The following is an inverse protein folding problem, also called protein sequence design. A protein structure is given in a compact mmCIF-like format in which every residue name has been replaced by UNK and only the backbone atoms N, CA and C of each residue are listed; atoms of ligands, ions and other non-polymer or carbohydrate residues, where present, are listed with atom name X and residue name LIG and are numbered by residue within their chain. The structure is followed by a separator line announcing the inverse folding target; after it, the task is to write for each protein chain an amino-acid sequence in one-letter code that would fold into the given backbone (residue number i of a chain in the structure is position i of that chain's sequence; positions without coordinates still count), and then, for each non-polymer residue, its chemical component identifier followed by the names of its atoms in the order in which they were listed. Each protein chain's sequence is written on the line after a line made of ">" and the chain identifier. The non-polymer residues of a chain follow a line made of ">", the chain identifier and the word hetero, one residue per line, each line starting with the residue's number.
data_IF_356416943668
#
_entry.id   IF_356416943668
#
_cell.length_a   1.000
_cell.length_b   1.000
_cell.length_c   1.000
_cell.angle_alpha   90.00
_cell.angle_beta   90.00
_cell.angle_gamma   90.00
#
_symmetry.space_group_name_H-M   'P 1'
#
loop_
_entity.id
_entity.type
_entity.pdbx_description
1 polymer ?
#
# COMPACT_ATOMS: atom_id res chain seq x y z
N UNK A 1 12.49 10.32 -21.98
CA UNK A 1 12.09 8.86 -22.29
C UNK A 1 11.66 8.76 -23.50
N UNK A 2 12.01 7.62 -24.36
CA UNK A 2 10.90 7.95 -25.90
C UNK A 2 9.73 6.84 -24.98
N UNK A 3 8.76 6.63 -25.88
CA UNK A 3 7.30 5.61 -25.23
C UNK A 3 7.33 4.39 -25.58
N UNK A 4 8.52 3.81 -26.14
CA UNK A 4 8.65 2.73 -27.43
C UNK A 4 9.36 1.77 -26.29
N UNK A 5 10.25 1.77 -24.94
CA UNK A 5 10.84 0.51 -24.43
C UNK A 5 9.84 0.35 -23.27
N UNK A 6 8.50 -0.48 -23.44
CA UNK A 6 8.17 -0.70 -22.17
C UNK A 6 7.24 -2.16 -22.22
N UNK A 7 7.91 -2.60 -20.67
CA UNK A 7 7.86 -4.32 -20.82
C UNK A 7 6.50 -4.98 -20.57
N UNK A 8 6.06 -5.96 -20.91
CA UNK A 8 4.79 -6.46 -20.96
C UNK A 8 5.16 -7.86 -19.71
N UNK A 9 4.39 -7.77 -18.62
CA UNK A 9 4.60 -8.60 -17.70
C UNK A 9 3.00 -9.78 -17.80
N UNK A 10 2.47 -10.63 -18.19
CA UNK A 10 1.36 -11.24 -18.25
C UNK A 10 0.12 -10.71 -18.05
N UNK A 11 -0.01 -9.06 -18.55
CA UNK A 11 -0.68 -8.23 -19.47
C UNK A 11 -1.17 -6.60 -19.00
N UNK A 12 0.36 -6.36 -17.91
CA UNK A 12 0.87 -5.01 -17.55
C UNK A 12 2.08 -4.63 -18.26
N UNK A 13 1.59 -3.41 -18.58
CA UNK A 13 2.88 -2.77 -19.91
C UNK A 13 3.41 -1.93 -18.39
N UNK A 14 4.62 -1.95 -18.19
CA UNK A 14 5.56 -1.75 -16.53
C UNK A 14 6.74 -0.98 -17.58
N UNK A 15 7.15 -0.16 -16.95
CA UNK A 15 8.48 0.88 -17.41
C UNK A 15 9.55 -0.24 -17.12
N UNK A 16 10.79 -0.81 -17.76
CA UNK A 16 11.82 -1.01 -17.61
C UNK A 16 12.35 -0.21 -16.48
N UNK A 17 12.36 0.91 -15.81
CA UNK A 17 12.68 1.39 -14.76
C UNK A 17 12.55 0.80 -13.20
N UNK A 18 11.39 0.42 -13.54
CA UNK A 18 10.40 -0.19 -12.40
C UNK A 18 10.88 -1.54 -12.33
N UNK A 19 10.64 -2.31 -13.37
CA UNK A 19 11.24 -3.77 -13.79
C UNK A 19 12.44 -4.31 -13.33
N UNK A 20 13.58 -3.35 -13.25
CA UNK A 20 14.77 -3.10 -12.77
C UNK A 20 14.95 -3.10 -11.34
N UNK A 21 14.15 -2.13 -10.61
CA UNK A 21 13.58 -2.21 -9.57
C UNK A 21 13.26 -3.69 -8.76
N UNK A 22 12.18 -4.07 -9.30
CA UNK A 22 11.63 -5.02 -8.82
C UNK A 22 12.13 -6.27 -8.33
N UNK A 23 13.37 -6.39 -9.83
CA UNK A 23 14.09 -7.30 -9.82
C UNK A 23 15.11 -7.89 -8.22
N UNK A 24 14.52 -7.27 -7.48
CA UNK A 24 15.11 -7.10 -5.94
C UNK A 24 14.08 -7.66 -5.12
N UNK A 25 13.45 -8.75 -4.88
CA UNK A 25 13.07 -8.93 -3.97
C UNK A 25 13.56 -8.73 -2.57
N UNK A 26 13.38 -8.25 -1.73
CA UNK A 26 14.05 -7.45 -0.21
C UNK A 26 13.67 -8.58 0.10
N UNK A 27 14.70 -8.64 1.28
CA UNK A 27 14.60 -9.22 2.86
C UNK A 27 13.48 -8.72 3.79
N UNK A 28 13.10 -7.58 3.19
CA UNK A 28 12.37 -6.87 3.74
C UNK A 28 10.28 -7.52 3.35
N UNK A 29 10.71 -7.93 1.95
CA UNK A 29 9.28 -8.72 1.78
C UNK A 29 8.90 -10.13 2.09
N UNK A 30 9.66 -10.72 2.26
CA UNK A 30 9.89 -12.44 3.12
C UNK A 30 9.35 -11.97 4.48
N UNK A 31 10.34 -11.00 5.26
CA UNK A 31 10.08 -10.90 6.74
C UNK A 31 8.72 -9.88 6.92
N UNK A 32 8.38 -9.34 5.84
CA UNK A 32 6.94 -8.37 6.02
C UNK A 32 5.87 -9.59 6.16
N UNK A 33 5.99 -10.59 4.95
CA UNK A 33 5.02 -11.78 4.84
C UNK A 33 5.30 -12.65 5.55
N UNK A 34 5.93 -13.03 6.80
CA UNK A 34 6.73 -13.72 8.03
C UNK A 34 6.26 -12.78 9.05
N UNK A 35 5.93 -11.75 9.09
CA UNK A 35 5.21 -10.95 10.18
C UNK A 35 3.80 -10.69 10.07
N UNK A 36 3.03 -10.91 9.05
CA UNK A 36 1.70 -10.76 8.64
C UNK A 36 1.45 -12.78 9.13
N UNK A 37 1.68 -14.02 8.55
CA UNK A 37 1.80 -14.95 8.91
C UNK A 37 1.67 -15.13 10.52
N UNK A 38 2.69 -14.40 11.42
CA UNK A 38 2.97 -14.73 12.94
C UNK A 38 1.80 -14.27 13.13
N UNK A 39 1.68 -12.84 12.37
CA UNK A 39 0.24 -11.98 13.46
C UNK A 39 -1.48 -12.51 13.13
N UNK A 40 -2.01 -13.44 11.93
CA UNK A 40 -2.27 -13.92 11.36
C UNK A 40 -2.23 -15.28 11.04
N UNK A 41 -2.08 -16.15 11.80
CA UNK A 41 -1.49 -17.58 10.93
C UNK A 41 -2.63 -17.92 9.98
N UNK A 42 -2.47 -19.04 9.38
CA UNK A 42 -3.85 -19.41 8.31
C UNK A 42 -4.13 -18.40 7.35
N UNK A 43 -4.56 -16.81 7.64
CA UNK A 43 -4.61 -16.28 6.74
C UNK A 43 -4.29 -15.48 5.59
N UNK A 44 -2.71 -16.01 5.50
CA UNK A 44 -1.72 -15.68 4.39
C UNK A 44 -0.99 -16.99 3.99
N UNK A 45 -0.60 -17.08 3.48
CA UNK A 45 0.90 -17.73 2.64
C UNK A 45 1.43 -17.85 3.67
N UNK A 46 2.55 -19.14 4.16
CA UNK A 46 3.60 -19.02 4.93
C UNK A 46 5.09 -18.87 3.70
N UNK A 47 5.77 -18.03 4.40
CA UNK A 47 6.23 -17.78 3.59
C UNK A 47 8.06 -18.29 3.99
N UNK A 48 9.21 -19.20 3.24
CA UNK A 48 10.19 -19.97 4.04
C UNK A 48 11.32 -19.16 3.35
N UNK A 49 11.64 -18.64 2.86
CA UNK A 49 13.06 -17.87 2.21
C UNK A 49 12.75 -17.22 0.95
N UNK A 50 13.86 -16.24 1.01
CA UNK A 50 14.34 -15.72 -0.69
C UNK A 50 15.80 -16.24 -0.79
N UNK A 51 15.79 -15.95 -1.89
CA UNK A 51 17.72 -15.98 -2.40
C UNK A 51 17.85 -15.50 -4.01
N UNK A 52 18.89 -15.51 -4.03
CA UNK A 52 19.25 -15.11 -5.35
C UNK A 52 19.89 -16.39 -6.38
N UNK A 53 19.31 -17.15 -7.29
CA UNK A 53 19.89 -18.18 -8.21
C UNK A 53 21.47 -17.77 -8.33
N UNK A 54 22.24 -18.45 -8.16
CA UNK A 54 23.72 -18.56 -8.53
C UNK A 54 24.27 -18.30 -10.19
N UNK A 55 23.27 -19.51 -11.00
CA UNK A 55 23.81 -19.79 -12.10
C UNK A 55 22.84 -19.27 -13.22
N UNK A 56 21.75 -18.74 -13.04
CA UNK A 56 21.29 -17.45 -13.91
C UNK A 56 21.48 -16.14 -13.71
N UNK A 57 21.58 -15.44 -14.68
CA UNK A 57 21.31 -14.02 -14.86
C UNK A 57 20.45 -13.18 -14.19
N UNK A 58 19.63 -14.01 -14.45
CA UNK A 58 18.05 -13.18 -13.51
C UNK A 58 17.28 -14.05 -12.82
N UNK A 59 16.53 -13.86 -11.78
CA UNK A 59 16.90 -13.15 -10.52
C UNK A 59 15.90 -13.27 -9.43
N UNK A 60 16.30 -13.67 -8.95
CA UNK A 60 16.04 -14.45 -7.34
C UNK A 60 14.71 -14.76 -7.12
N UNK A 61 14.47 -15.63 -6.59
CA UNK A 61 13.45 -16.87 -5.55
C UNK A 61 12.85 -16.28 -4.20
N UNK A 62 11.62 -16.74 -4.33
CA UNK A 62 10.62 -16.65 -2.84
C UNK A 62 10.11 -18.13 -2.87
N UNK A 63 10.33 -18.72 -1.44
CA UNK A 63 9.30 -19.95 -1.35
C UNK A 63 8.81 -20.29 -0.59
N UNK A 64 7.55 -20.36 -0.43
CA UNK A 64 6.31 -20.14 0.22
C UNK A 64 6.01 -21.86 0.38
N UNK A 65 4.95 -22.12 1.27
CA UNK A 65 3.98 -22.93 1.19
C UNK A 65 2.96 -22.84 -0.32
N UNK A 66 2.50 -23.68 -0.72
CA UNK A 66 1.54 -24.22 -1.86
C UNK A 66 0.69 -24.03 -1.33
N UNK A 67 -0.66 -23.68 -1.77
CA UNK A 67 -1.66 -23.42 -0.89
C UNK A 67 -2.91 -23.84 -2.45
N UNK A 68 -3.69 -24.90 -2.99
CA UNK A 68 -4.22 -24.58 -3.60
C UNK A 68 -5.26 -23.95 -3.62
N UNK A 69 -5.76 -22.81 -4.91
CA UNK A 69 -6.69 -21.87 -5.13
C UNK A 69 -7.78 -21.98 -5.57
N UNK A 70 -8.85 -22.35 -5.51
CA UNK A 70 -10.08 -22.68 -5.87
C UNK A 70 -10.60 -21.38 -7.05
N UNK A 71 -10.16 -20.41 -6.34
CA UNK A 71 -11.15 -18.90 -6.55
C UNK A 71 -10.66 -18.00 -6.45
N UNK A 72 -10.53 -16.56 -7.49
CA UNK A 72 -9.57 -15.34 -6.85
C UNK A 72 -10.79 -14.59 -6.36
N UNK A 73 -11.62 -14.30 -5.39
CA UNK A 73 -13.10 -13.63 -4.89
C UNK A 73 -12.62 -12.04 -4.63
N UNK A 74 -13.64 -11.29 -5.33
CA UNK A 74 -13.28 -9.76 -4.89
C UNK A 74 -14.94 -9.66 -4.17
N UNK A 75 -14.89 -9.92 -2.95
CA UNK A 75 -16.18 -10.18 -1.60
C UNK A 75 -15.67 -8.42 -1.25
N UNK A 76 -15.99 -7.81 -0.62
CA UNK A 76 -16.08 -6.27 -0.06
C UNK A 76 -16.07 -6.78 1.17
N UNK A 77 -17.16 -7.29 1.63
CA UNK A 77 -17.88 -7.44 3.00
C UNK A 77 -16.25 -8.55 3.93
N UNK A 78 -15.89 -9.91 3.10
CA UNK A 78 -15.30 -10.67 3.60
C UNK A 78 -13.81 -10.05 3.70
N UNK A 79 -13.08 -9.34 2.57
CA UNK A 79 -12.07 -8.26 2.59
C UNK A 79 -12.09 -7.75 3.82
N UNK A 80 -13.21 -6.75 3.97
CA UNK A 80 -12.88 -6.22 5.10
C UNK A 80 -13.09 -6.78 6.18
N UNK A 81 -13.65 -7.44 6.93
CA UNK A 81 -13.61 -8.28 7.63
C UNK A 81 -12.26 -9.12 8.16
N UNK A 82 -11.74 -9.75 6.91
CA UNK A 82 -10.62 -10.04 7.07
C UNK A 82 -9.37 -9.01 7.40
N UNK A 83 -9.16 -7.79 7.00
CA UNK A 83 -8.27 -6.85 7.07
C UNK A 83 -8.72 -6.33 8.66
N UNK A 84 -9.62 -6.43 8.94
CA UNK A 84 -10.23 -5.63 10.46
C UNK A 84 -9.96 -6.82 11.52
N UNK A 85 -9.85 -7.91 11.17
CA UNK A 85 -9.22 -9.08 12.15
C UNK A 85 -7.32 -9.28 12.00
N UNK A 86 -6.96 -8.82 10.91
CA UNK A 86 -5.08 -8.76 10.91
C UNK A 86 -5.30 -7.29 11.89
N UNK A 87 -5.84 -6.45 11.57
CA UNK A 87 -5.85 -5.44 12.74
C UNK A 87 -5.75 -5.57 13.53
N UNK A 88 -7.01 -6.15 14.46
CA UNK A 88 -7.28 -6.35 15.52
C UNK A 88 -6.20 -7.52 16.25
N UNK A 89 -5.81 -8.44 16.00
CA UNK A 89 -4.82 -9.62 16.09
C UNK A 89 -3.13 -8.64 16.15
N UNK A 90 -2.66 -7.71 15.60
CA UNK A 90 -1.84 -7.17 15.52
C UNK A 90 -1.32 -6.33 16.71
N UNK A 91 0.14 -6.83 16.80
CA UNK A 91 0.59 -5.86 18.02
C UNK A 91 1.92 -5.32 17.84
N UNK A 92 2.37 -4.33 17.30
CA UNK A 92 3.75 -3.67 17.38
C UNK A 92 4.89 -4.09 18.25
N UNK A 93 5.79 -4.81 17.51
CA UNK A 93 6.75 -5.09 18.63
C UNK A 93 7.92 -3.77 19.28
N UNK A 94 7.70 -2.91 18.83
CA UNK A 94 7.94 -1.57 19.65
C UNK A 94 7.11 -0.86 20.09
N UNK A 95 5.75 -1.00 19.83
CA UNK A 95 4.80 0.05 20.06
C UNK A 95 4.86 1.47 18.56
N UNK A 96 5.97 1.36 18.56
CA UNK A 96 5.86 2.32 17.22
C UNK A 96 5.63 2.09 15.97
N UNK A 97 5.04 3.22 14.82
CA UNK A 97 4.67 3.47 13.81
C UNK A 97 5.96 3.18 12.39
N UNK A 98 6.05 2.08 11.57
CA UNK A 98 7.37 1.74 10.96
C UNK A 98 7.72 0.12 10.94
N UNK A 99 8.39 0.01 10.24
CA UNK A 99 9.07 -1.14 10.35
C UNK A 99 10.48 -1.40 10.35
N UNK A 100 11.26 -2.59 11.15
CA UNK A 100 12.47 -2.38 11.10
C UNK A 100 13.53 -2.38 10.02
N UNK A 101 12.98 -3.01 8.87
CA UNK A 101 14.04 -2.96 7.94
C UNK A 101 13.53 -2.04 6.53
N UNK A 102 14.28 -1.11 6.11
CA UNK A 102 14.08 -0.10 4.96
C UNK A 102 12.85 -0.94 4.09
N UNK A 103 12.17 0.57 3.79
CA UNK A 103 11.06 0.17 2.73
C UNK A 103 11.40 0.91 1.15
N UNK A 104 11.80 -0.26 0.32
CA UNK A 104 12.08 0.72 -1.05
C UNK A 104 10.55 0.61 -1.69
N UNK A 105 10.52 1.86 -2.47
CA UNK A 105 9.66 2.29 -3.36
C UNK A 105 9.77 1.29 -4.86
N UNK A 106 8.71 1.70 -5.60
CA UNK A 106 8.87 0.61 -7.12
C UNK A 106 10.10 1.31 -7.71
N UNK A 107 11.03 2.17 -7.65
CA UNK A 107 12.27 2.47 -8.26
C UNK A 107 12.88 1.95 -7.41
N UNK A 108 13.11 1.01 -6.23
CA UNK A 108 14.22 0.53 -5.82
C UNK A 108 14.78 1.76 -4.85
N UNK A 109 14.74 2.88 -4.59
CA UNK A 109 15.07 3.80 -3.72
C UNK A 109 14.04 3.76 -2.31
N UNK A 110 15.05 3.97 -1.54
CA UNK A 110 14.49 3.89 -0.14
C UNK A 110 13.23 4.76 -0.28
N UNK A 111 12.14 4.58 0.49
CA UNK A 111 10.45 5.60 0.79
C UNK A 111 10.77 6.43 1.80
N UNK A 112 12.19 5.64 2.95
CA UNK A 112 11.72 6.48 3.85
C UNK A 112 10.88 6.80 5.11
N UNK A 113 10.97 5.43 5.88
CA UNK A 113 10.69 5.79 7.26
C UNK A 113 11.48 5.63 8.25
N UNK A 114 11.64 6.70 9.01
CA UNK A 114 12.38 6.36 10.18
C UNK A 114 11.44 5.54 11.12
N UNK A 115 11.58 4.72 12.13
CA UNK A 115 10.37 4.39 13.24
C UNK A 115 9.89 5.57 13.99
N UNK A 116 8.64 6.07 14.13
CA UNK A 116 7.93 6.98 15.36
C UNK A 116 7.71 8.08 14.08
N UNK A 117 8.17 8.35 12.87
CA UNK A 117 7.08 9.33 12.39
C UNK A 117 6.23 8.83 11.28
N UNK A 118 4.92 9.34 11.50
CA UNK A 118 3.42 9.53 10.57
C UNK A 118 4.13 9.61 8.96
N UNK A 119 3.93 8.61 8.36
CA UNK A 119 4.33 8.48 7.13
C UNK A 119 3.79 9.42 6.06
N UNK A 120 2.93 10.07 6.59
CA UNK A 120 2.04 10.99 5.68
C UNK A 120 2.86 12.11 4.63
N UNK A 121 4.00 13.12 4.71
CA UNK A 121 4.66 14.04 4.40
C UNK A 121 5.40 13.07 3.45
N UNK A 122 6.03 12.79 3.68
CA UNK A 122 7.84 12.23 2.77
C UNK A 122 6.99 11.20 1.34
N UNK A 123 6.31 10.27 1.71
CA UNK A 123 5.79 9.33 1.10
C UNK A 123 5.25 10.62 -0.09
N UNK A 124 3.96 11.55 0.09
CA UNK A 124 3.14 11.87 -0.86
C UNK A 124 4.00 12.68 -1.65
N UNK A 125 5.43 12.95 -1.35
CA UNK A 125 6.31 14.03 -1.84
C UNK A 125 7.34 13.40 -2.92
N UNK A 126 7.59 11.93 -2.40
CA UNK A 126 8.73 10.85 -3.08
C UNK A 126 7.25 10.53 -4.21
N UNK A 127 6.16 9.85 -3.75
CA UNK A 127 5.33 9.75 -4.80
C UNK A 127 5.26 10.40 -6.26
N UNK A 128 4.86 11.61 -5.73
CA UNK A 128 4.78 12.80 -7.15
C UNK A 128 6.39 13.04 -7.58
N UNK A 129 6.98 13.05 -7.13
CA UNK A 129 8.80 13.03 -7.88
C UNK A 129 8.52 11.42 -8.46
N UNK A 130 8.21 10.28 -8.28
CA UNK A 130 7.60 9.24 -8.54
C UNK A 130 6.93 9.41 -10.20
N UNK A 131 6.15 10.39 -10.31
CA UNK A 131 5.37 10.65 -11.14
C UNK A 131 5.69 11.78 -12.05
N UNK A 132 6.45 12.41 -11.64
CA UNK A 132 6.77 13.26 -12.90
C UNK A 132 8.13 12.81 -13.38
N UNK A 133 8.72 12.01 -12.81
CA UNK A 133 10.02 11.60 -13.53
C UNK A 133 9.56 10.48 -14.46
N UNK A 134 8.30 9.81 -14.56
CA UNK A 134 7.80 8.22 -14.93
C UNK A 134 7.05 9.04 -16.52
N UNK A 135 5.77 10.41 -16.08
CA UNK A 135 4.93 10.50 -17.01
C UNK A 135 5.32 12.06 -17.13
N UNK A 136 6.05 12.85 -17.12
CA UNK A 136 6.68 13.96 -17.07
C UNK A 136 5.54 14.76 -15.98
N UNK A 137 6.30 16.53 -15.43
CA UNK A 137 6.07 16.82 -14.79
C UNK A 137 3.75 17.66 -14.75
N UNK A 138 3.23 17.72 -14.60
CA UNK A 138 2.10 18.42 -14.59
C UNK A 138 1.69 19.35 -13.70
N UNK A 139 1.65 20.82 -13.65
CA UNK A 139 1.94 21.61 -12.95
C UNK A 139 0.29 21.67 -12.10
N UNK A 140 -0.75 21.49 -12.19
CA UNK A 140 -2.39 21.62 -11.65
C UNK A 140 -2.10 20.11 -10.60
N UNK A 141 -1.67 18.70 -11.22
CA UNK A 141 -1.23 17.99 -9.98
C UNK A 141 -0.26 17.85 -8.74
N UNK A 142 0.78 19.03 -9.82
CA UNK A 142 2.07 19.24 -8.49
C UNK A 142 1.16 20.24 -7.29
N UNK A 143 1.15 21.25 -8.34
CA UNK A 143 0.31 22.14 -6.99
C UNK A 143 -0.77 21.68 -5.97
N UNK A 144 -1.51 21.00 -6.47
CA UNK A 144 -2.72 20.37 -5.93
C UNK A 144 -2.05 19.56 -4.60
N UNK A 145 -0.69 18.69 -4.96
CA UNK A 145 0.11 18.15 -4.15
C UNK A 145 0.63 18.95 -2.82
N UNK A 146 1.41 19.88 -3.38
CA UNK A 146 2.03 20.78 -2.65
C UNK A 146 1.03 21.51 -1.67
N UNK A 147 -0.23 22.03 -2.01
CA UNK A 147 -1.41 22.57 -1.10
C UNK A 147 -2.09 21.49 -0.17
N UNK A 148 -1.90 20.56 -0.70
CA UNK A 148 -2.24 18.91 0.31
C UNK A 148 -1.02 18.95 1.66
N UNK A 149 -0.02 18.56 0.98
CA UNK A 149 1.14 18.81 2.06
C UNK A 149 0.75 19.49 3.11
N UNK A 150 0.80 21.14 2.61
CA UNK A 150 0.81 22.62 3.07
C UNK A 150 -0.37 22.47 4.40
N UNK A 151 -1.81 22.24 3.71
CA UNK A 151 -2.56 22.64 4.70
C UNK A 151 -3.42 20.83 5.11
N UNK A 152 -3.74 20.16 4.55
CA UNK A 152 -4.44 18.77 4.68
C UNK A 152 -3.53 17.82 5.62
N UNK A 153 -2.56 17.42 5.17
CA UNK A 153 -1.19 16.72 6.29
C UNK A 153 -1.31 17.47 7.58
N UNK A 154 -0.85 18.35 7.82
CA UNK A 154 -1.09 18.74 8.65
C UNK A 154 -2.00 19.73 9.64
N UNK A 155 -3.50 19.26 8.87
CA UNK A 155 -4.56 19.38 9.50
C UNK A 155 -5.04 17.40 10.19
N UNK A 156 -4.92 16.80 9.42
CA UNK A 156 -5.34 15.51 9.31
C UNK A 156 -4.44 14.75 10.36
N UNK A 157 -3.07 14.82 9.95
CA UNK A 157 -2.13 14.20 11.38
C UNK A 157 -2.35 15.13 12.34
N UNK A 158 -2.01 16.69 12.26
CA UNK A 158 -2.70 17.07 14.03
C UNK A 158 -3.61 16.65 14.28
N UNK A 159 -4.39 16.38 14.43
CA UNK A 159 -5.93 16.04 14.89
C UNK A 159 -6.08 14.98 15.18
N UNK A 160 -5.31 13.67 14.58
CA UNK A 160 -4.99 12.48 15.20
C UNK A 160 -4.14 12.02 16.44
N UNK A 161 -3.26 13.69 16.97
CA UNK A 161 -2.01 13.64 17.61
C UNK A 161 -2.89 14.36 18.93
N UNK A 162 -3.67 15.49 18.73
CA UNK A 162 -4.39 16.26 19.40
C UNK A 162 -5.17 15.92 20.64
N UNK A 163 -5.33 16.62 21.93
CA UNK A 163 -5.88 16.27 23.02
C UNK A 163 -5.54 15.00 23.43
N UNK A 164 -4.55 14.78 23.39
CA UNK A 164 -3.90 12.91 24.09
C UNK A 164 -4.23 12.10 23.53
N UNK A 165 -4.42 12.27 22.34
CA UNK A 165 -4.76 10.69 21.86
C UNK A 165 -3.65 10.77 20.89
N UNK A 166 -3.58 9.22 20.55
CA UNK A 166 -2.43 8.53 20.53
C UNK A 166 -2.63 6.78 19.06
N UNK A 167 -2.33 7.33 17.96
CA UNK A 167 -2.63 6.64 17.22
C UNK A 167 -1.96 5.13 17.43
N UNK A 168 -2.64 4.09 17.64
CA UNK A 168 -2.14 3.08 17.94
C UNK A 168 -1.54 2.29 16.55
N UNK A 169 -0.57 1.48 16.45
CA UNK A 169 0.01 1.13 15.01
C UNK A 169 -0.10 -0.68 15.06
N UNK A 170 -0.90 -0.79 13.83
CA UNK A 170 -1.71 -2.03 13.87
C UNK A 170 -0.39 -2.46 12.23
N UNK A 171 -0.52 -3.63 12.21
CA UNK A 171 0.04 -4.21 11.01
C UNK A 171 -1.03 -4.30 9.81
N UNK A 172 -0.65 -3.48 9.17
CA UNK A 172 -1.54 -3.70 7.85
C UNK A 172 -0.30 -3.81 6.28
N UNK A 173 -1.22 -4.24 5.32
CA UNK A 173 -0.59 -4.47 3.86
C UNK A 173 -0.71 -3.21 2.77
N UNK A 174 0.72 -2.56 2.20
CA UNK A 174 0.44 -1.27 1.63
C UNK A 174 0.27 -1.89 0.00
N UNK A 175 -0.75 -2.50 0.06
CA UNK A 175 -1.08 -3.24 -1.60
C UNK A 175 -1.74 -2.16 -2.34
N UNK A 176 -0.88 -1.73 -3.49
CA UNK A 176 -1.31 -0.46 -4.49
C UNK A 176 -2.18 -1.74 -5.71
N UNK A 177 -3.72 -1.88 -6.04
CA UNK A 177 -4.13 -3.25 -6.62
C UNK A 177 -5.10 -3.83 -5.90
N UNK A 178 -6.19 -4.37 -6.23
CA UNK A 178 -7.50 -4.98 -5.73
C UNK A 178 -6.68 -6.06 -5.35
N UNK A 179 -6.77 -6.27 -3.71
CA UNK A 179 -6.52 -7.38 -2.82
C UNK A 179 -7.42 -8.65 -3.17
N UNK A 180 -6.95 -9.19 -3.60
CA UNK A 180 -7.20 -10.69 -3.92
C UNK A 180 -7.60 -11.47 -3.05
N UNK A 181 -8.95 -11.50 -2.44
CA UNK A 181 -9.04 -12.81 -1.95
C UNK A 181 -9.01 -14.05 -2.39
N UNK A 182 -8.37 -15.20 -2.18
CA UNK A 182 -8.51 -16.32 -2.55
C UNK A 182 -9.14 -17.50 -1.23
N UNK A 183 -10.16 -18.17 -1.94
CA UNK A 183 -10.76 -19.71 -1.56
C UNK A 183 -9.61 -20.60 -1.79
N UNK A 184 -9.60 -21.42 -0.53
CA UNK A 184 -8.69 -22.87 -0.56
C UNK A 184 -10.13 -23.38 0.01
N UNK A 185 -10.23 -24.62 -0.56
CA UNK A 185 -11.34 -25.73 0.21
C UNK A 185 -11.66 -25.37 1.48
N UNK A 186 -10.98 -25.27 2.76
CA UNK A 186 -11.12 -25.29 3.77
C UNK A 186 -11.18 -23.08 4.11
N UNK A 187 -11.42 -22.66 3.56
CA UNK A 187 -10.97 -21.57 4.31
C UNK A 187 -10.82 -20.28 3.13
N UNK A 188 -10.92 -18.73 3.48
CA UNK A 188 -10.49 -17.55 2.64
C UNK A 188 -9.32 -16.99 3.54
N UNK A 189 -8.09 -16.87 2.73
CA UNK A 189 -7.19 -16.52 2.54
C UNK A 189 -6.52 -15.03 1.90
N UNK A 190 -5.40 -14.36 2.22
CA UNK A 190 -4.99 -13.51 1.15
C UNK A 190 -4.28 -13.99 0.30
N UNK A 191 -5.06 -13.49 -0.56
CA UNK A 191 -3.96 -13.95 -2.14
C UNK A 191 -3.06 -12.56 -2.39
N UNK A 192 -2.43 -12.33 -2.01
CA UNK A 192 -1.34 -11.15 -1.97
C UNK A 192 -0.34 -11.25 -3.19
N UNK A 193 -0.89 -10.37 -3.75
CA UNK A 193 -0.28 -9.64 -4.97
C UNK A 193 1.14 -9.18 -4.89
N UNK A 194 2.11 -9.33 -5.48
CA UNK A 194 2.89 -9.13 -5.69
C UNK A 194 3.50 -7.92 -5.54
N UNK A 195 3.50 -7.33 -4.11
CA UNK A 195 4.12 -5.78 -3.53
C UNK A 195 2.92 -5.45 -2.50
N UNK A 196 3.21 -4.00 -1.48
CA UNK A 196 4.64 -4.06 -0.87
C UNK A 196 4.89 -5.09 0.74
N UNK A 197 5.82 -5.11 1.15
CA UNK A 197 5.55 -5.06 2.57
C UNK A 197 4.81 -5.14 3.39
N UNK A 198 4.51 -5.91 4.67
CA UNK A 198 3.73 -5.40 5.76
C UNK A 198 4.64 -4.60 6.97
N UNK A 199 3.67 -2.90 7.13
CA UNK A 199 4.72 -2.36 8.04
C UNK A 199 3.28 -1.95 9.17
N UNK A 200 3.96 -1.52 9.98
CA UNK A 200 3.19 -1.12 11.42
C UNK A 200 2.71 0.34 11.03
N UNK A 201 1.53 0.77 11.08
CA UNK A 201 0.78 2.56 10.51
C UNK A 201 -0.61 2.43 11.53
N UNK A 202 -1.11 3.90 11.26
CA UNK A 202 -2.68 3.52 11.04
C UNK A 202 -3.12 2.84 10.47
N UNK A 203 -4.24 1.89 10.93
CA UNK A 203 -5.57 1.21 10.14
C UNK A 203 -6.17 1.70 8.89
N UNK A 204 -6.08 3.24 9.28
CA UNK A 204 -7.06 3.60 8.23
C UNK A 204 -6.41 4.10 6.89
N UNK A 205 -4.83 4.02 6.80
CA UNK A 205 -4.36 3.67 5.92
C UNK A 205 -4.25 2.31 4.64
N UNK A 206 -4.46 0.86 4.87
CA UNK A 206 -4.98 0.31 4.32
C UNK A 206 -6.42 0.28 3.67
N UNK A 207 -7.22 0.67 4.78
CA UNK A 207 -8.42 0.81 4.52
C UNK A 207 -9.16 1.89 3.59
N UNK A 208 -8.13 3.67 3.58
CA UNK A 208 -7.90 4.31 2.14
C UNK A 208 -7.76 3.86 1.26
N UNK A 209 -6.52 3.29 0.64
CA UNK A 209 -6.14 2.33 -0.09
C UNK A 209 -7.26 1.50 -0.72
N UNK A 210 -7.70 0.80 0.24
CA UNK A 210 -8.86 -0.39 -0.26
C UNK A 210 -10.48 0.52 -1.12
N UNK A 211 -10.25 1.78 -0.48
CA UNK A 211 -11.64 2.39 -0.60
C UNK A 211 -11.20 3.01 -1.96
N UNK A 212 -10.22 3.28 -2.77
CA UNK A 212 -9.77 3.57 -3.98
C UNK A 212 -10.26 2.89 -5.04
N UNK A 213 -10.24 1.61 -4.47
CA UNK A 213 -10.37 0.31 -5.74
C UNK A 213 -12.05 0.36 -5.44
N UNK A 214 -12.95 0.20 -4.12
CA UNK A 214 -14.15 0.35 -4.22
C UNK A 214 -14.41 1.18 -3.19
N UNK A 215 -15.17 2.29 -2.85
CA UNK A 215 -15.83 2.97 -1.53
C UNK A 215 -16.75 1.79 -1.26
N UNK A 216 -16.96 1.08 -1.39
CA UNK A 216 -17.81 0.11 -0.94
C UNK A 216 -17.06 -0.54 0.59
N UNK A 217 -15.34 -0.91 0.44
CA UNK A 217 -15.04 -1.22 1.14
C UNK A 217 -14.06 -0.56 2.49
N UNK A 218 -14.37 0.13 2.91
CA UNK A 218 -14.24 1.21 4.01
C UNK A 218 -15.42 1.73 4.86
N UNK A 219 -16.96 1.49 4.26
CA UNK A 219 -18.27 1.16 4.93
C UNK A 219 -18.26 -0.45 5.33
N UNK A 220 -18.12 -1.31 4.71
CA UNK A 220 -17.72 -2.60 5.61
C UNK A 220 -16.71 -3.13 6.39
N UNK A 221 -15.81 -2.05 6.18
CA UNK A 221 -14.48 -2.02 7.21
C UNK A 221 -15.16 -1.46 8.63
N UNK A 222 -15.61 -0.24 8.58
CA UNK A 222 -16.39 0.10 9.95
C UNK A 222 -17.29 -0.78 10.57
N UNK A 223 -17.92 -1.55 10.26
CA UNK A 223 -18.83 -2.61 11.26
C UNK A 223 -17.88 -3.47 11.74
N UNK A 224 -16.72 -3.54 11.27
CA UNK A 224 -15.91 -4.68 12.36
C UNK A 224 -14.75 -3.95 13.04
N UNK A 225 -14.78 -3.08 12.77
CA UNK A 225 -13.36 -1.92 13.10
C UNK A 225 -13.79 -0.61 13.74
N UNK A 226 -13.91 -0.41 14.83
CA UNK A 226 -14.45 1.02 15.28
C UNK A 226 -13.13 2.17 14.69
N UNK A 227 -14.26 3.46 14.25
CA UNK A 227 -13.75 4.59 13.29
C UNK A 227 -12.76 5.13 14.47
N UNK A 228 -11.49 6.05 13.79
CA UNK A 228 -10.65 6.74 14.68
C UNK A 228 -11.17 8.26 14.90
N UNK A 229 -10.99 8.47 16.58
CA UNK A 229 -11.33 9.40 16.33
C UNK A 229 -10.36 10.67 16.36
N UNK A 230 -10.71 12.07 15.81
CA UNK A 230 -12.20 12.37 15.48
C UNK A 230 -12.68 11.91 14.50
N UNK A 231 -14.38 11.25 14.25
CA UNK A 231 -14.99 10.45 13.96
C UNK A 231 -15.60 11.53 12.60
N UNK A 232 -16.05 12.43 12.56
CA UNK A 232 -16.31 13.83 11.85
C UNK A 232 -15.06 13.40 11.05
N UNK A 233 -14.00 13.21 10.74
CA UNK A 233 -12.58 13.83 10.07
C UNK A 233 -12.55 12.00 9.51
N UNK A 234 -13.15 11.07 9.59
CA UNK A 234 -12.74 9.98 9.08
C UNK A 234 -12.61 9.65 7.67
N UNK A 235 -13.85 9.96 6.90
CA UNK A 235 -13.44 10.01 5.82
C UNK A 235 -12.55 11.09 4.82
N UNK A 236 -12.29 12.04 5.26
CA UNK A 236 -11.24 12.95 4.64
C UNK A 236 -10.16 12.45 5.09
N UNK A 237 -9.40 11.81 6.32
CA UNK A 237 -8.38 10.90 6.19
C UNK A 237 -7.96 9.75 5.49
N UNK A 238 -9.31 8.99 5.36
CA UNK A 238 -9.23 7.61 4.27
C UNK A 238 -8.80 8.56 2.76
N UNK A 239 -9.64 9.58 2.43
CA UNK A 239 -9.30 10.47 0.94
C UNK A 239 -7.96 10.73 1.39
N UNK A 240 -7.45 10.69 2.35
CA UNK A 240 -5.88 11.33 2.09
C UNK A 240 -4.98 10.34 1.88
N UNK A 241 -4.93 9.40 2.85
CA UNK A 241 -4.36 7.79 2.77
C UNK A 241 -4.17 7.12 1.43
N UNK A 242 -5.68 7.43 0.57
CA UNK A 242 -5.75 7.10 -0.77
C UNK A 242 -5.12 7.68 -1.78
N UNK A 243 -5.31 9.10 -1.84
CA UNK A 243 -4.26 9.70 -2.80
C UNK A 243 -2.97 10.01 -2.80
N UNK A 244 -2.62 9.56 -1.47
CA UNK A 244 -0.92 9.32 -0.86
C UNK A 244 -0.34 8.10 -1.73
N UNK A 245 -1.09 7.33 -2.45
CA UNK A 245 0.14 6.31 -2.73
C UNK A 245 -0.84 6.33 -4.43
N UNK A 246 -1.47 7.03 -4.82
CA UNK A 246 -2.04 6.92 -5.76
C UNK A 246 -1.13 7.46 -7.37
N UNK A 247 0.08 8.20 -6.79
CA UNK A 247 1.00 8.50 -8.03
C UNK A 247 1.67 7.43 -8.34
N UNK A 248 1.88 6.17 -7.49
CA UNK A 248 2.41 5.17 -7.84
C UNK A 248 2.03 4.39 -8.87
N UNK A 249 0.64 4.27 -9.02
CA UNK A 249 0.32 3.36 -10.02
C UNK A 249 0.76 3.93 -11.13
N UNK A 250 -0.09 5.64 -11.54
CA UNK A 250 0.69 5.60 -12.94
C UNK A 250 2.07 5.89 -13.25
N UNK A 251 2.96 6.00 -12.21
CA UNK A 251 4.38 5.46 -12.60
C UNK A 251 4.98 4.19 -12.56
N UNK A 252 4.34 3.36 -12.32
CA UNK A 252 4.78 2.10 -12.18
C UNK A 252 3.76 1.49 -13.85
N UNK A 253 2.83 1.51 -13.93
CA UNK A 253 1.88 1.06 -15.03
C UNK A 253 1.79 2.08 -16.34
N UNK A 254 1.70 1.30 -17.25
CA UNK A 254 1.72 2.72 -18.82
C UNK A 254 0.10 2.42 -19.14
N UNK A 255 -0.85 1.56 -19.02
CA UNK A 255 -1.84 1.42 -19.49
C UNK A 255 -2.77 2.04 -18.41
N UNK A 256 -3.97 2.88 -18.81
CA UNK A 256 -4.51 3.76 -17.77
C UNK A 256 -3.92 4.97 -16.97
N UNK A 257 -2.87 4.95 -17.22
CA UNK A 257 -2.02 6.14 -16.36
C UNK A 257 -2.91 7.54 -16.71
N UNK A 258 -2.87 7.83 -17.76
CA UNK A 258 -4.04 9.35 -17.66
C UNK A 258 -4.84 9.30 -17.49
N UNK A 259 -5.75 8.77 -17.31
CA UNK A 259 -7.34 8.61 -16.36
C UNK A 259 -7.18 8.61 -15.16
N UNK A 260 -5.71 7.98 -14.18
CA UNK A 260 -5.64 7.64 -13.12
C UNK A 260 -5.10 9.16 -12.38
N UNK A 261 -4.54 9.59 -13.28
CA UNK A 261 -3.36 10.47 -12.86
C UNK A 261 -4.49 11.73 -12.65
N UNK A 262 -5.58 11.59 -13.79
CA UNK A 262 -6.65 12.83 -13.83
C UNK A 262 -7.59 12.87 -12.50
N UNK A 263 -8.32 11.51 -12.00
CA UNK A 263 -8.72 10.97 -10.83
C UNK A 263 -8.07 11.52 -9.79
N UNK A 264 -6.58 11.49 -9.72
CA UNK A 264 -5.81 11.59 -8.51
C UNK A 264 -5.97 13.41 -8.49
N UNK A 265 -6.29 14.20 -9.25
CA UNK A 265 -5.83 15.82 -9.36
C UNK A 265 -7.77 16.07 -9.00
N UNK A 266 -8.90 15.24 -9.39
CA UNK A 266 -9.68 15.49 -8.60
C UNK A 266 -10.15 15.42 -7.09
N UNK A 267 -9.69 13.95 -6.90
CA UNK A 267 -9.95 13.54 -5.22
C UNK A 267 -8.51 14.13 -4.38
N UNK A 268 -7.96 15.20 -4.63
CA UNK A 268 -7.09 16.03 -4.14
C UNK A 268 -7.81 17.68 -4.08
N UNK A 269 -8.42 17.70 -5.48
CA UNK A 269 -9.24 19.06 -5.40
C UNK A 269 -10.53 18.84 -4.34
N UNK A 270 -11.07 17.53 -4.33
CA UNK A 270 -12.04 17.53 -3.00
C UNK A 270 -11.28 17.35 -1.67
N UNK A 271 -10.56 17.82 -1.21
CA UNK A 271 -9.66 17.59 -0.02
C UNK A 271 -9.17 19.08 0.32
N UNK A 272 -8.90 19.86 -0.72
CA UNK A 272 -8.89 21.26 -0.34
C UNK A 272 -9.53 22.30 -0.25
#
# INVERSE_FOLDING_TARGET
>A
MRQDDVVILENVSLFPEVLAAWRSPTERECTGRLETYNTAPHKVIKPYSYGKDAFRALPLFHVCNYIPLIQGISDPVKLAQLVADLHKSSKSPTGKIGFYLPESMMDGKPMMSRPGTIHGLHVVERTREFDAKMNRTWNELDSAIKLILAKVVLRLKGILERNGRVVKPYLFQVTCGRPTLARTPQREIFTLSTLPPSIYGHNEMENGISRMEDRRNSKEYAKHFERSEPVEEWDNRLKLYGVKIKPLYPAAVVTGRKKIRHQNLEDLMELI
#
